data_IF_507659459417
#
_entry.id   IF_507659459417
#
_cell.length_a   1.000
_cell.length_b   1.000
_cell.length_c   1.000
_cell.angle_alpha   90.00
_cell.angle_beta   90.00
_cell.angle_gamma   90.00
#
_symmetry.space_group_name_H-M   'P 1'
#
loop_
_entity.id
_entity.type
_entity.pdbx_description
1 polymer ?
#
# COMPACT_ATOMS: atom_id res chain seq x y z
N UNK A 1 -53.53 -120.75 49.42
CA UNK A 1 -54.58 -121.15 47.91
C UNK A 1 -54.32 -120.16 46.94
N UNK A 2 -53.67 -120.78 45.88
CA UNK A 2 -53.77 -120.40 43.88
C UNK A 2 -53.35 -119.07 43.71
N UNK A 3 -51.72 -118.82 43.70
CA UNK A 3 -51.47 -118.99 42.26
C UNK A 3 -51.57 -117.47 41.73
N UNK A 4 -50.22 -116.46 41.47
CA UNK A 4 -49.77 -117.05 39.37
C UNK A 4 -48.22 -116.19 39.92
N UNK A 5 -47.28 -116.45 39.39
CA UNK A 5 -45.97 -116.63 38.28
C UNK A 5 -45.22 -115.24 37.55
N UNK A 6 -44.60 -114.85 37.63
CA UNK A 6 -43.53 -114.88 37.08
C UNK A 6 -42.03 -114.30 36.90
N UNK A 7 -41.10 -115.00 36.80
CA UNK A 7 -39.68 -115.01 35.78
C UNK A 7 -38.80 -113.55 36.61
N UNK A 8 -38.02 -113.62 36.97
CA UNK A 8 -36.42 -113.83 36.36
C UNK A 8 -36.35 -112.19 35.08
N UNK A 9 -35.59 -111.30 35.57
CA UNK A 9 -34.48 -111.03 34.83
C UNK A 9 -33.56 -109.66 34.90
N UNK A 10 -32.07 -110.07 35.42
CA UNK A 10 -30.76 -108.83 34.83
C UNK A 10 -31.13 -107.76 35.52
N UNK A 11 -29.71 -107.36 35.67
CA UNK A 11 -28.94 -106.09 36.62
C UNK A 11 -28.60 -105.52 35.89
N UNK A 12 -28.78 -104.12 36.52
CA UNK A 12 -28.14 -102.65 35.56
C UNK A 12 -27.14 -101.98 37.54
N UNK A 13 -26.08 -102.02 37.70
CA UNK A 13 -24.83 -101.15 37.87
C UNK A 13 -24.89 -99.59 37.09
N UNK A 14 -25.41 -98.85 37.47
CA UNK A 14 -24.43 -97.64 37.46
C UNK A 14 -24.59 -96.69 38.32
N UNK A 15 -23.20 -96.48 38.75
CA UNK A 15 -22.60 -95.50 39.49
C UNK A 15 -22.88 -93.83 39.52
N UNK A 16 -23.41 -93.35 40.83
CA UNK A 16 -23.44 -91.88 41.05
C UNK A 16 -22.37 -91.10 40.47
N UNK A 17 -21.82 -89.93 39.58
CA UNK A 17 -21.03 -89.47 40.11
C UNK A 17 -21.18 -87.87 39.68
N UNK A 18 -20.98 -87.42 41.32
CA UNK A 18 -21.16 -86.10 41.96
C UNK A 18 -20.55 -84.94 41.26
N UNK A 19 -21.02 -84.44 40.77
CA UNK A 19 -19.71 -83.27 39.86
C UNK A 19 -20.25 -81.82 41.01
N UNK A 20 -19.56 -81.90 42.11
CA UNK A 20 -19.35 -80.46 42.49
C UNK A 20 -19.13 -79.26 41.85
N UNK A 21 -19.94 -78.46 42.40
CA UNK A 21 -20.24 -77.18 41.80
C UNK A 21 -19.20 -76.46 42.06
N UNK A 22 -18.19 -75.86 40.62
CA UNK A 22 -16.91 -74.65 40.55
C UNK A 22 -18.29 -73.54 40.35
N UNK A 23 -17.94 -72.73 41.37
CA UNK A 23 -18.28 -71.19 41.90
C UNK A 23 -17.41 -70.19 40.92
N UNK A 24 -18.26 -69.63 39.78
CA UNK A 24 -17.39 -68.62 38.53
C UNK A 24 -17.21 -67.87 39.57
N UNK A 25 -15.94 -67.57 39.33
CA UNK A 25 -15.85 -66.24 39.90
C UNK A 25 -15.97 -65.14 38.77
N UNK A 26 -16.37 -63.56 39.52
CA UNK A 26 -16.76 -62.55 39.03
C UNK A 26 -15.89 -61.92 38.01
N UNK A 27 -15.38 -62.11 36.65
CA UNK A 27 -15.25 -61.49 35.99
C UNK A 27 -15.96 -60.53 35.24
N UNK A 28 -16.27 -59.58 35.66
CA UNK A 28 -16.54 -58.64 34.32
C UNK A 28 -16.01 -58.34 33.56
N UNK A 29 -16.18 -59.31 32.16
CA UNK A 29 -15.13 -59.34 30.89
C UNK A 29 -15.91 -58.01 30.30
N UNK A 30 -15.54 -56.85 29.85
CA UNK A 30 -15.28 -55.73 29.51
C UNK A 30 -15.39 -56.38 28.11
N UNK A 31 -16.51 -56.64 27.54
CA UNK A 31 -16.14 -57.48 25.92
C UNK A 31 -16.07 -56.03 25.17
N UNK A 32 -15.27 -55.99 24.26
CA UNK A 32 -15.70 -55.11 23.01
C UNK A 32 -16.77 -55.28 21.69
N UNK A 33 -17.64 -54.62 22.19
CA UNK A 33 -19.44 -55.41 21.24
C UNK A 33 -19.19 -54.51 20.16
N UNK A 34 -19.61 -55.10 19.11
CA UNK A 34 -19.36 -54.78 17.68
C UNK A 34 -20.57 -54.17 17.12
N UNK A 35 -20.95 -53.29 16.86
CA UNK A 35 -22.44 -52.52 16.35
C UNK A 35 -22.02 -52.55 15.01
N UNK A 36 -23.10 -52.86 13.94
CA UNK A 36 -23.26 -52.24 12.62
C UNK A 36 -23.83 -51.36 12.73
N UNK A 37 -24.48 -50.45 13.52
CA UNK A 37 -24.77 -49.22 13.55
C UNK A 37 -23.46 -47.75 13.21
N UNK A 38 -23.75 -46.94 12.59
CA UNK A 38 -22.80 -46.04 12.16
C UNK A 38 -22.10 -45.29 13.37
N UNK A 39 -21.31 -44.55 13.57
CA UNK A 39 -20.94 -44.02 14.87
C UNK A 39 -22.00 -42.80 14.61
N UNK A 40 -22.08 -42.38 16.06
CA UNK A 40 -22.69 -40.92 15.87
C UNK A 40 -21.91 -39.87 16.27
N UNK A 41 -22.61 -38.30 16.02
CA UNK A 41 -21.03 -37.06 15.71
C UNK A 41 -20.91 -36.90 17.09
N UNK A 42 -21.36 -37.84 18.09
CA UNK A 42 -20.68 -37.24 19.19
C UNK A 42 -19.86 -38.44 19.95
N UNK A 43 -20.01 -39.41 19.19
CA UNK A 43 -18.77 -40.67 19.89
C UNK A 43 -17.48 -39.80 19.33
N UNK A 44 -16.48 -40.07 20.34
CA UNK A 44 -15.48 -40.70 20.78
C UNK A 44 -14.29 -41.37 19.72
N UNK A 45 -13.05 -40.86 19.03
CA UNK A 45 -12.94 -41.75 18.58
C UNK A 45 -11.58 -42.76 19.41
N UNK A 46 -11.57 -44.06 19.32
CA UNK A 46 -10.76 -44.96 20.70
C UNK A 46 -9.39 -44.50 20.07
N UNK A 47 -8.57 -44.20 21.01
CA UNK A 47 -7.02 -44.91 20.71
C UNK A 47 -6.86 -45.85 21.76
N UNK A 48 -5.72 -46.73 20.93
CA UNK A 48 -4.95 -47.64 21.13
C UNK A 48 -4.11 -47.28 22.11
N UNK A 49 -3.61 -47.48 23.13
CA UNK A 49 -2.59 -47.43 23.94
C UNK A 49 -1.91 -48.39 24.71
N UNK A 50 -0.36 -48.72 24.93
CA UNK A 50 0.27 -49.28 25.36
C UNK A 50 0.45 -49.07 26.77
N UNK A 51 -0.24 -49.40 27.80
CA UNK A 51 0.20 -49.62 29.16
C UNK A 51 1.26 -50.33 30.12
N UNK A 52 1.12 -50.09 31.00
CA UNK A 52 2.28 -50.31 31.92
C UNK A 52 2.19 -51.77 32.60
N UNK A 53 1.48 -52.71 31.92
CA UNK A 53 1.35 -53.74 32.54
C UNK A 53 1.56 -54.67 31.27
N UNK A 54 2.23 -54.46 29.94
CA UNK A 54 2.18 -55.17 28.62
C UNK A 54 1.08 -55.57 27.56
N UNK A 55 0.19 -54.82 28.15
CA UNK A 55 -1.35 -54.77 27.33
C UNK A 55 -1.50 -54.00 26.81
N UNK A 56 -2.57 -53.91 25.61
CA UNK A 56 -2.85 -52.59 24.49
C UNK A 56 -4.43 -52.01 25.39
N UNK A 57 -4.77 -51.09 25.90
CA UNK A 57 -6.14 -51.00 26.27
C UNK A 57 -6.66 -49.56 25.38
N UNK A 58 -7.74 -50.02 24.90
CA UNK A 58 -8.47 -49.14 24.50
C UNK A 58 -9.00 -47.79 25.42
N UNK A 59 -9.03 -46.49 24.83
CA UNK A 59 -8.78 -45.53 25.91
C UNK A 59 -9.64 -44.53 24.84
N UNK A 60 -10.79 -43.94 25.57
CA UNK A 60 -11.98 -42.79 25.44
C UNK A 60 -11.08 -41.36 25.13
N UNK A 61 -11.13 -41.02 23.72
CA UNK A 61 -10.12 -39.88 23.15
C UNK A 61 -11.40 -38.43 23.34
N UNK A 62 -10.85 -37.34 23.23
CA UNK A 62 -10.87 -36.10 23.41
C UNK A 62 -11.85 -35.67 21.81
N UNK A 63 -11.69 -36.50 20.84
CA UNK A 63 -11.73 -36.06 19.55
C UNK A 63 -13.10 -36.88 18.80
N UNK A 64 -14.52 -36.20 18.63
CA UNK A 64 -15.45 -36.56 18.26
C UNK A 64 -15.44 -37.08 16.83
N UNK A 65 -16.01 -37.89 16.29
CA UNK A 65 -16.24 -38.31 14.96
C UNK A 65 -16.58 -37.23 13.85
N UNK A 66 -17.70 -36.12 14.48
CA UNK A 66 -18.48 -34.77 14.18
C UNK A 66 -16.82 -34.04 13.66
N UNK A 67 -15.85 -34.34 14.36
CA UNK A 67 -14.23 -33.04 14.46
C UNK A 67 -13.76 -33.62 13.64
N UNK A 68 -13.55 -35.28 13.38
CA UNK A 68 -12.85 -35.48 12.08
C UNK A 68 -14.02 -35.58 11.16
N UNK A 69 -14.92 -35.87 10.77
CA UNK A 69 -15.55 -35.64 9.50
C UNK A 69 -15.46 -33.66 9.31
N UNK A 70 -15.63 -32.96 9.93
CA UNK A 70 -15.72 -31.55 9.58
C UNK A 70 -14.17 -31.12 9.19
N UNK A 71 -13.02 -31.86 9.59
CA UNK A 71 -11.75 -31.64 9.30
C UNK A 71 -11.12 -31.15 7.69
N UNK A 72 -11.69 -32.25 6.88
CA UNK A 72 -11.83 -32.20 5.62
C UNK A 72 -11.78 -30.95 5.01
N UNK A 73 -13.21 -30.56 5.73
CA UNK A 73 -14.39 -29.12 4.91
C UNK A 73 -13.54 -27.99 5.39
N UNK A 74 -13.09 -28.29 6.50
CA UNK A 74 -11.93 -27.07 6.98
C UNK A 74 -11.10 -26.99 6.15
N UNK A 75 -9.80 -27.87 6.12
CA UNK A 75 -8.57 -28.03 5.35
C UNK A 75 -8.97 -28.01 3.55
N UNK A 76 -10.41 -27.95 3.23
CA UNK A 76 -10.57 -27.41 2.11
C UNK A 76 -10.94 -25.88 1.54
N UNK A 77 -11.71 -25.87 3.23
CA UNK A 77 -11.78 -24.08 2.95
C UNK A 77 -10.44 -23.13 2.96
N UNK A 78 -9.64 -23.74 4.17
CA UNK A 78 -8.41 -22.97 3.90
C UNK A 78 -7.50 -23.27 2.83
N UNK A 79 -7.55 -24.56 2.49
CA UNK A 79 -6.82 -24.12 0.97
C UNK A 79 -7.46 -23.09 -0.13
N UNK A 80 -8.64 -23.31 -0.32
CA UNK A 80 -9.71 -21.95 -1.50
C UNK A 80 -9.15 -20.50 -0.58
N UNK A 81 -9.19 -20.37 0.40
CA UNK A 81 -9.08 -19.21 0.96
C UNK A 81 -7.70 -18.72 0.83
N UNK A 82 -6.79 -19.53 1.03
CA UNK A 82 -4.71 -19.80 0.72
C UNK A 82 -4.84 -18.64 -0.98
N UNK A 83 -5.63 -19.83 -1.68
CA UNK A 83 -5.49 -19.47 -3.25
C UNK A 83 -6.01 -18.40 -3.48
N UNK A 84 -7.05 -17.73 -3.13
CA UNK A 84 -7.97 -16.59 -2.96
C UNK A 84 -6.98 -15.43 -2.57
N UNK A 85 -6.41 -15.68 -1.76
CA UNK A 85 -5.54 -14.57 -0.95
C UNK A 85 -4.27 -14.09 -1.67
N UNK A 86 -3.53 -15.41 -2.25
CA UNK A 86 -2.46 -15.50 -3.23
C UNK A 86 -2.93 -14.84 -4.45
N UNK A 87 -4.01 -15.22 -5.20
CA UNK A 87 -4.44 -13.90 -6.34
C UNK A 87 -4.48 -12.61 -5.91
N UNK A 88 -4.88 -12.55 -4.70
CA UNK A 88 -4.98 -10.65 -4.13
C UNK A 88 -3.82 -10.65 -4.39
N UNK A 89 -2.54 -11.37 -3.49
CA UNK A 89 -1.22 -10.46 -3.10
C UNK A 89 -0.74 -10.75 -4.70
N UNK A 90 -0.69 -11.11 -5.30
CA UNK A 90 -0.76 -11.25 -6.73
C UNK A 90 -0.78 -9.80 -7.42
N UNK A 91 -2.50 -9.12 -7.01
CA UNK A 91 -2.76 -8.51 -7.77
C UNK A 91 -2.39 -6.97 -7.74
N UNK A 92 -2.11 -7.08 -5.99
CA UNK A 92 -1.50 -5.72 -5.04
C UNK A 92 -0.27 -5.74 -5.46
N UNK A 93 0.72 -6.98 -5.87
CA UNK A 93 1.94 -6.33 -6.56
C UNK A 93 2.34 -6.50 -7.72
N UNK A 94 1.00 -6.33 -9.01
CA UNK A 94 1.50 -5.60 -9.85
C UNK A 94 0.92 -4.11 -9.92
N UNK A 95 -0.36 -3.85 -9.10
CA UNK A 95 -0.70 -2.61 -8.70
C UNK A 95 0.33 -1.63 -7.75
N UNK A 96 1.12 -2.36 -7.05
CA UNK A 96 1.97 -1.62 -6.39
C UNK A 96 3.27 -1.59 -7.62
N UNK A 97 3.44 -2.32 -8.89
CA UNK A 97 4.84 -2.50 -9.67
C UNK A 97 4.37 -1.00 -10.42
N UNK A 98 2.96 -0.84 -11.00
CA UNK A 98 2.18 -0.26 -11.72
C UNK A 98 2.52 1.26 -11.17
N UNK A 99 1.48 1.67 -9.94
CA UNK A 99 2.22 2.68 -8.97
C UNK A 99 3.76 3.09 -9.30
N UNK A 100 4.60 2.13 -8.74
CA UNK A 100 6.28 2.45 -8.85
C UNK A 100 6.48 2.95 -10.33
N UNK A 101 6.38 1.98 -11.45
CA UNK A 101 6.37 2.93 -12.86
C UNK A 101 5.56 4.17 -13.12
N UNK A 102 4.69 4.50 -12.36
CA UNK A 102 3.52 5.63 -12.81
C UNK A 102 4.68 7.02 -11.88
N UNK A 103 5.29 6.70 -10.63
CA UNK A 103 5.66 7.66 -9.68
C UNK A 103 7.01 8.06 -10.41
N UNK A 104 7.72 6.47 -10.44
CA UNK A 104 8.73 7.53 -11.19
C UNK A 104 8.43 8.26 -12.56
N UNK A 105 7.80 7.79 -13.40
CA UNK A 105 7.62 8.54 -14.68
C UNK A 105 6.82 9.98 -14.26
N UNK A 106 6.44 10.17 -13.68
CA UNK A 106 5.84 11.47 -13.03
C UNK A 106 6.69 12.53 -12.28
N UNK A 107 7.78 11.47 -11.68
CA UNK A 107 8.48 12.65 -11.14
C UNK A 107 9.61 12.85 -11.32
N UNK A 108 10.08 11.93 -12.78
CA UNK A 108 11.40 12.73 -13.96
C UNK A 108 10.93 13.81 -14.83
N UNK A 109 9.60 13.47 -14.88
CA UNK A 109 8.60 15.01 -15.86
C UNK A 109 9.07 15.83 -15.31
N UNK A 110 8.10 15.88 -13.94
CA UNK A 110 8.06 17.20 -13.27
C UNK A 110 9.32 17.50 -12.80
N UNK A 111 10.58 16.81 -12.49
CA UNK A 111 11.50 17.59 -11.76
C UNK A 111 12.11 18.23 -13.28
N UNK A 112 12.20 17.83 -14.26
CA UNK A 112 12.50 18.40 -15.50
C UNK A 112 12.11 19.95 -15.96
N UNK A 113 10.75 19.32 -15.78
CA UNK A 113 10.01 20.95 -16.05
C UNK A 113 10.08 22.07 -14.97
N UNK A 114 10.74 21.51 -13.67
CA UNK A 114 10.85 22.36 -12.60
C UNK A 114 12.04 23.03 -12.89
N UNK A 115 13.30 22.48 -13.37
CA UNK A 115 14.48 22.68 -13.98
C UNK A 115 14.72 23.47 -14.91
N UNK A 116 13.58 23.33 -15.69
CA UNK A 116 13.88 24.19 -16.95
C UNK A 116 12.80 25.52 -16.46
N UNK A 117 11.42 25.57 -15.90
CA UNK A 117 11.25 26.75 -15.30
C UNK A 117 12.14 27.45 -14.83
N UNK A 118 12.71 26.84 -13.90
CA UNK A 118 13.81 27.55 -12.82
C UNK A 118 14.68 28.44 -13.56
N UNK A 119 15.76 27.31 -14.57
CA UNK A 119 16.18 28.64 -15.69
C UNK A 119 15.71 29.51 -16.39
N UNK A 120 14.29 29.51 -17.05
CA UNK A 120 13.60 30.34 -17.48
C UNK A 120 13.48 31.53 -16.61
N UNK A 121 13.03 31.52 -15.50
CA UNK A 121 13.27 32.11 -14.23
C UNK A 121 14.46 33.25 -14.00
N UNK A 122 15.74 32.47 -14.03
CA UNK A 122 17.05 32.94 -14.04
C UNK A 122 17.26 34.28 -14.98
N UNK A 123 16.67 33.86 -16.39
CA UNK A 123 16.94 34.49 -17.48
C UNK A 123 16.31 35.89 -17.66
N UNK A 124 15.04 35.30 -17.04
CA UNK A 124 13.78 36.96 -16.88
C UNK A 124 14.75 37.72 -15.82
N UNK A 125 15.10 37.08 -14.95
CA UNK A 125 15.61 38.12 -13.99
C UNK A 125 16.89 38.79 -14.46
N UNK A 126 17.56 38.41 -15.11
CA UNK A 126 18.61 38.35 -15.62
C UNK A 126 18.29 40.08 -16.33
N UNK A 127 17.43 39.59 -17.38
CA UNK A 127 17.01 40.67 -18.56
C UNK A 127 16.53 41.62 -17.76
N UNK A 128 15.46 41.15 -16.86
CA UNK A 128 14.43 42.64 -15.83
C UNK A 128 15.53 43.53 -15.34
N UNK A 129 16.78 43.05 -14.62
CA UNK A 129 18.03 43.49 -14.23
C UNK A 129 18.75 44.06 -15.32
N UNK A 130 19.10 44.29 -16.14
CA UNK A 130 19.09 45.09 -17.91
C UNK A 130 18.31 45.95 -18.34
N UNK A 131 17.28 45.37 -18.65
CA UNK A 131 16.33 47.18 -18.67
C UNK A 131 15.98 47.85 -17.40
N UNK A 132 16.22 47.37 -16.19
CA UNK A 132 16.40 48.52 -15.07
C UNK A 132 17.31 49.11 -15.25
N UNK A 133 18.41 49.02 -15.49
CA UNK A 133 20.01 49.40 -15.51
C UNK A 133 19.60 50.37 -16.79
N UNK A 134 19.09 50.00 -18.38
CA UNK A 134 18.77 51.03 -19.35
C UNK A 134 18.23 52.17 -18.96
N UNK A 135 17.07 51.58 -17.77
CA UNK A 135 16.06 52.49 -17.90
C UNK A 135 16.72 53.79 -16.95
N UNK A 136 17.54 53.37 -15.82
CA UNK A 136 18.39 54.54 -15.08
C UNK A 136 19.19 55.20 -15.66
N UNK A 137 19.64 54.57 -16.54
CA UNK A 137 20.61 55.53 -17.55
C UNK A 137 19.85 56.31 -18.32
N UNK A 138 18.59 56.36 -19.09
CA UNK A 138 17.96 56.73 -19.73
C UNK A 138 17.35 57.75 -18.93
N UNK A 139 16.94 57.80 -17.97
CA UNK A 139 16.83 58.73 -17.06
C UNK A 139 17.87 59.52 -16.29
N UNK A 140 18.83 59.32 -16.07
CA UNK A 140 20.19 59.73 -16.28
C UNK A 140 20.08 60.79 -17.45
N UNK A 141 20.42 60.02 -18.47
CA UNK A 141 20.75 61.17 -19.56
C UNK A 141 19.76 62.08 -20.13
N UNK A 142 18.35 61.89 -19.84
CA UNK A 142 17.08 62.58 -20.22
C UNK A 142 17.42 63.90 -18.85
N UNK A 143 17.87 63.62 -17.24
CA UNK A 143 18.09 64.76 -16.57
C UNK A 143 19.22 65.30 -17.17
N UNK A 144 19.98 64.99 -17.37
CA UNK A 144 21.38 65.74 -18.29
C UNK A 144 21.06 66.40 -18.77
N UNK A 145 20.62 66.29 -19.76
CA UNK A 145 20.19 67.27 -21.50
C UNK A 145 19.46 67.95 -21.17
N UNK A 146 18.36 68.20 -20.66
CA UNK A 146 17.51 69.22 -20.25
C UNK A 146 18.90 69.79 -19.07
N UNK A 147 19.90 70.44 -18.92
CA UNK A 147 20.26 71.13 -17.90
C UNK A 147 21.72 71.53 -18.72
N UNK A 148 22.16 70.48 -19.77
CA UNK A 148 23.43 71.12 -20.80
C UNK A 148 22.15 72.21 -22.39
N UNK A 149 21.17 71.63 -23.02
CA UNK A 149 20.81 71.93 -23.58
C UNK A 149 19.92 73.47 -23.07
N UNK A 150 19.42 73.40 -21.77
CA UNK A 150 18.99 74.99 -21.20
C UNK A 150 20.12 76.06 -21.05
N UNK A 151 21.06 75.61 -21.06
CA UNK A 151 22.14 76.54 -20.58
C UNK A 151 22.92 76.87 -22.27
N UNK A 152 23.06 76.01 -23.14
CA UNK A 152 23.46 76.26 -24.56
C UNK A 152 22.33 77.43 -25.12
N UNK A 153 20.96 77.31 -24.58
CA UNK A 153 19.62 77.84 -25.21
C UNK A 153 19.95 79.12 -24.71
N UNK A 154 20.06 79.63 -23.05
CA UNK A 154 20.26 80.57 -22.87
C UNK A 154 21.32 81.45 -22.91
N UNK A 155 22.50 81.12 -23.64
CA UNK A 155 23.85 81.47 -23.91
C UNK A 155 23.97 81.98 -25.37
N UNK A 156 22.86 81.16 -26.62
CA UNK A 156 22.55 81.86 -27.57
C UNK A 156 21.31 82.79 -27.73
N UNK A 157 20.29 82.91 -26.71
CA UNK A 157 19.67 83.69 -26.29
C UNK A 157 20.33 85.26 -26.10
N UNK A 158 21.61 84.89 -25.27
CA UNK A 158 22.40 86.15 -24.84
C UNK A 158 22.91 87.05 -26.25
N UNK A 159 23.98 85.96 -26.97
CA UNK A 159 24.17 86.30 -28.18
C UNK A 159 23.45 86.98 -29.34
N UNK A 160 22.45 86.10 -29.52
CA UNK A 160 21.58 86.98 -30.61
C UNK A 160 20.61 87.97 -29.92
N UNK A 161 20.74 88.53 -28.73
CA UNK A 161 19.99 89.53 -28.03
C UNK A 161 21.17 91.11 -28.25
N UNK A 162 22.78 90.35 -28.32
CA UNK A 162 24.23 91.24 -28.10
C UNK A 162 24.00 91.51 -29.61
N UNK A 163 23.67 90.78 -30.59
CA UNK A 163 23.61 91.01 -31.71
C UNK A 163 22.64 91.52 -32.23
N UNK A 164 21.44 91.58 -32.26
CA UNK A 164 20.39 92.58 -32.36
C UNK A 164 20.57 94.03 -31.75
N UNK A 165 21.17 94.24 -30.99
CA UNK A 165 21.36 95.48 -30.11
C UNK A 165 23.00 96.55 -31.27
N UNK A 166 23.80 95.39 -31.51
CA UNK A 166 24.98 95.76 -32.62
C UNK A 166 23.88 95.96 -33.80
N UNK A 167 23.41 95.44 -34.57
CA UNK A 167 22.82 95.21 -35.77
C UNK A 167 21.90 96.66 -35.83
N UNK A 168 21.05 97.00 -34.98
CA UNK A 168 20.71 98.18 -34.39
C UNK A 168 21.44 99.75 -34.21
N UNK A 169 22.19 99.11 -33.77
CA UNK A 169 23.71 100.43 -33.78
C UNK A 169 24.09 100.36 -34.79
N UNK A 170 24.65 99.42 -35.96
CA UNK A 170 24.87 99.79 -37.50
C UNK A 170 24.10 100.16 -38.30
N UNK A 171 22.53 99.92 -37.85
CA UNK A 171 21.55 100.75 -39.04
C UNK A 171 21.48 102.27 -38.39
N UNK A 172 21.66 102.80 -37.82
CA UNK A 172 21.86 104.04 -37.19
C UNK A 172 22.88 104.92 -37.95
N UNK A 173 24.61 103.77 -37.47
CA UNK A 173 25.67 104.66 -38.26
C UNK A 173 25.32 104.79 -39.73
N UNK A 174 24.71 103.51 -40.28
CA UNK A 174 24.59 103.50 -41.73
C UNK A 174 23.27 104.84 -42.13
N UNK A 175 22.36 104.74 -41.58
CA UNK A 175 21.54 106.00 -41.83
C UNK A 175 22.08 107.65 -41.61
N UNK A 176 22.94 107.35 -40.59
CA UNK A 176 23.46 108.76 -40.73
C UNK A 176 24.63 108.94 -41.53
N UNK A 177 25.95 108.16 -42.23
CA UNK A 177 26.27 108.21 -43.11
C UNK A 177 25.89 108.54 -44.33
N UNK A 178 24.43 107.61 -44.48
CA UNK A 178 23.21 108.12 -45.60
C UNK A 178 23.34 109.45 -45.84
N UNK A 179 22.65 109.78 -44.94
CA UNK A 179 22.47 111.29 -44.66
C UNK A 179 23.41 112.51 -44.92
N UNK A 180 24.80 111.96 -44.50
CA UNK A 180 25.88 113.11 -44.84
C UNK A 180 26.46 112.94 -46.12
N UNK A 181 25.61 111.52 -46.81
CA UNK A 181 26.46 111.81 -48.21
C UNK A 181 25.69 112.12 -49.01
N UNK A 182 24.36 112.53 -48.97
CA UNK A 182 23.26 113.05 -49.46
C UNK A 182 23.20 114.98 -49.19
#
# INVERSE_FOLDING_TARGET
MRSFSKRLSIQLATATVLLGSLTLTDAAQAAVEVSSDGPSSDDAIPALRYDRFDKYVLVKTNVSVSALENLPKSVKNNAEELESQKRVLSEQARQIEELKRNSGSSSTSSSKEIDELKRTIKEQERDLNDLGKQVEELKRNSGSNSSSSNSEMSSLKRELSDQDREMDQLKRTVEELSRKVK
#
